data_IF_086700521000
#
_entry.id   IF_086700521000
#
_cell.length_a   1.000
_cell.length_b   1.000
_cell.length_c   1.000
_cell.angle_alpha   90.00
_cell.angle_beta   90.00
_cell.angle_gamma   90.00
#
_symmetry.space_group_name_H-M   'P 1'
#
loop_
_entity.id
_entity.type
_entity.pdbx_description
1 polymer ?
#
# COMPACT_ATOMS: atom_id res chain seq x y z
N UNK A 1 38.50 9.29 40.42
CA UNK A 1 37.00 8.62 39.73
C UNK A 1 35.86 9.19 39.83
N UNK A 2 35.71 10.47 38.86
CA UNK A 2 34.42 10.89 38.93
C UNK A 2 33.35 10.72 38.11
N UNK A 3 32.47 9.88 38.09
CA UNK A 3 31.55 9.51 36.67
C UNK A 3 31.08 10.30 35.36
N UNK A 4 31.02 10.29 34.24
CA UNK A 4 30.69 11.13 33.71
C UNK A 4 29.04 10.60 33.81
N UNK A 5 27.80 10.99 33.97
CA UNK A 5 27.26 10.95 34.11
C UNK A 5 26.36 11.08 32.98
N UNK A 6 26.36 10.19 31.97
CA UNK A 6 25.83 10.05 30.79
C UNK A 6 24.10 10.06 30.82
N UNK A 7 23.64 10.57 31.06
CA UNK A 7 22.05 10.99 31.01
C UNK A 7 21.63 10.60 30.02
N UNK A 8 21.49 8.90 29.83
CA UNK A 8 20.85 8.41 28.48
C UNK A 8 19.06 9.26 29.21
N UNK A 9 18.60 9.96 28.16
CA UNK A 9 17.64 10.26 27.58
C UNK A 9 16.34 8.96 26.69
N UNK A 10 15.79 7.99 27.42
CA UNK A 10 15.22 7.32 26.31
C UNK A 10 13.93 8.29 25.50
N UNK A 11 13.91 9.07 25.14
CA UNK A 11 13.22 9.95 23.86
C UNK A 11 12.59 8.85 23.34
N UNK A 12 10.70 9.39 23.88
CA UNK A 12 9.84 8.86 23.58
C UNK A 12 10.26 8.65 21.90
N UNK A 13 10.27 7.44 21.22
CA UNK A 13 10.46 7.09 19.96
C UNK A 13 10.09 7.49 19.04
N UNK A 14 8.58 8.68 19.15
CA UNK A 14 7.76 8.95 18.83
C UNK A 14 7.78 10.66 19.17
N UNK A 15 8.56 11.63 19.32
CA UNK A 15 8.53 12.88 19.50
C UNK A 15 7.39 13.18 18.19
N UNK A 16 6.82 14.50 19.01
CA UNK A 16 5.31 14.81 18.24
C UNK A 16 6.49 15.95 17.05
N UNK A 17 6.26 15.29 15.93
CA UNK A 17 6.47 16.28 14.66
C UNK A 17 5.72 17.40 14.58
N UNK A 18 5.58 18.54 15.12
CA UNK A 18 4.95 19.66 14.20
C UNK A 18 4.67 19.98 13.32
N UNK A 19 5.29 19.27 12.37
CA UNK A 19 4.95 19.66 11.34
C UNK A 19 5.97 18.68 9.88
N UNK A 20 5.19 17.63 9.16
CA UNK A 20 5.95 16.76 8.39
C UNK A 20 6.94 16.59 8.04
N UNK A 21 7.53 16.03 8.59
CA UNK A 21 9.64 15.88 8.26
C UNK A 21 9.89 17.25 8.81
N UNK A 22 9.93 17.75 9.17
CA UNK A 22 10.61 18.58 9.93
C UNK A 22 10.35 18.61 11.60
N UNK A 23 11.94 18.59 12.41
CA UNK A 23 11.97 17.97 13.40
C UNK A 23 11.22 19.52 14.23
N UNK A 24 10.99 20.19 13.58
CA UNK A 24 10.42 21.68 14.92
C UNK A 24 9.43 22.31 13.32
N UNK A 25 8.96 23.54 14.46
CA UNK A 25 7.58 24.23 13.84
C UNK A 25 8.17 25.01 12.36
N UNK A 26 7.79 25.52 11.43
CA UNK A 26 8.70 26.49 10.74
C UNK A 26 8.30 27.81 11.56
N UNK A 27 9.53 28.39 11.72
CA UNK A 27 9.80 29.69 12.12
C UNK A 27 8.69 30.46 11.37
N UNK A 28 7.84 31.37 11.97
CA UNK A 28 6.71 32.52 12.25
C UNK A 28 7.29 33.54 10.63
N UNK A 29 8.81 33.90 10.20
CA UNK A 29 9.15 34.58 9.04
C UNK A 29 9.05 33.90 8.04
N UNK A 30 8.99 32.24 7.99
CA UNK A 30 9.37 31.20 6.93
C UNK A 30 8.21 30.63 5.84
N UNK A 31 8.14 31.08 4.98
CA UNK A 31 6.90 29.96 4.22
C UNK A 31 7.38 28.65 3.54
N UNK A 32 6.84 27.96 3.78
CA UNK A 32 6.72 26.61 3.18
C UNK A 32 6.44 26.48 1.67
N UNK A 33 7.39 26.69 0.92
CA UNK A 33 7.06 26.66 -0.54
C UNK A 33 6.91 25.43 -1.51
N UNK A 34 7.27 23.94 -0.96
CA UNK A 34 7.04 22.95 -0.96
C UNK A 34 8.01 21.99 -0.43
N UNK A 35 6.72 21.02 -0.28
CA UNK A 35 6.93 19.88 0.34
C UNK A 35 6.59 18.36 -0.52
N UNK A 36 7.20 17.77 -1.41
CA UNK A 36 7.21 16.75 -2.20
C UNK A 36 6.68 15.82 -0.95
N UNK A 37 4.97 15.27 -1.11
CA UNK A 37 4.86 14.16 -0.74
C UNK A 37 4.41 12.96 -1.73
N UNK A 38 5.01 12.30 -2.12
CA UNK A 38 4.59 11.17 -3.19
C UNK A 38 3.19 10.75 -2.67
N UNK A 39 2.24 10.98 -4.59
CA UNK A 39 1.37 10.74 -4.87
C UNK A 39 1.18 8.76 -5.03
N UNK A 40 0.92 8.25 -3.42
CA UNK A 40 0.44 7.37 -3.63
C UNK A 40 0.01 6.08 -4.77
N UNK A 41 -0.98 7.02 -5.39
CA UNK A 41 -1.20 6.46 -6.78
C UNK A 41 -0.63 6.48 -7.52
N UNK A 42 -0.01 7.31 -8.07
CA UNK A 42 1.32 7.30 -8.98
C UNK A 42 2.61 6.76 -9.00
N UNK A 43 2.65 6.45 -7.52
CA UNK A 43 3.74 5.53 -7.10
C UNK A 43 3.74 3.89 -7.48
N UNK A 44 2.30 3.82 -6.80
CA UNK A 44 1.27 2.46 -7.55
C UNK A 44 1.20 1.72 -8.89
N UNK A 45 1.29 2.57 -9.76
CA UNK A 45 1.34 2.70 -11.01
C UNK A 45 2.17 2.84 -11.85
N UNK A 46 3.07 3.14 -11.46
CA UNK A 46 4.85 3.32 -11.75
C UNK A 46 5.85 2.30 -11.72
N UNK A 47 5.58 2.29 -10.33
CA UNK A 47 6.74 1.55 -9.80
C UNK A 47 6.81 0.17 -9.13
N UNK A 48 5.34 0.52 -8.83
CA UNK A 48 4.94 -1.48 -8.42
C UNK A 48 3.92 -2.28 -9.76
N UNK A 49 4.05 -1.81 -10.90
CA UNK A 49 3.31 -2.26 -12.57
C UNK A 49 2.16 -2.59 -11.96
N UNK A 50 1.22 -1.81 -10.89
CA UNK A 50 -0.05 -2.79 -10.52
C UNK A 50 -1.11 -3.02 -11.75
N UNK A 51 -1.30 -2.49 -12.39
CA UNK A 51 -1.93 -2.58 -14.38
C UNK A 51 -1.28 -4.04 -14.78
N UNK A 52 0.09 -4.45 -14.66
CA UNK A 52 0.27 -5.55 -15.41
C UNK A 52 -0.03 -6.88 -14.09
N UNK A 53 0.08 -6.84 -12.83
CA UNK A 53 -0.43 -7.32 -11.73
C UNK A 53 -1.90 -7.52 -11.76
N UNK A 54 -2.75 -6.43 -12.17
CA UNK A 54 -4.16 -6.65 -12.47
C UNK A 54 -4.72 -7.25 -13.46
N UNK A 55 -3.86 -7.39 -14.68
CA UNK A 55 -3.53 -8.15 -16.00
C UNK A 55 -3.25 -9.54 -15.66
N UNK A 56 -2.52 -9.38 -14.92
CA UNK A 56 -1.90 -11.47 -14.65
C UNK A 56 -3.40 -11.79 -13.58
N UNK A 57 -3.37 -11.31 -12.59
CA UNK A 57 -4.83 -11.69 -11.91
C UNK A 57 -6.27 -12.00 -13.00
N UNK A 58 -6.40 -10.91 -13.76
CA UNK A 58 -7.82 -10.87 -14.91
C UNK A 58 -7.84 -12.33 -15.42
N UNK A 59 -6.28 -12.58 -16.05
CA UNK A 59 -6.17 -14.00 -16.97
C UNK A 59 -6.54 -15.14 -16.19
N UNK A 60 -5.72 -15.30 -14.92
CA UNK A 60 -6.10 -16.40 -14.15
C UNK A 60 -7.47 -16.56 -13.96
N UNK A 61 -8.40 -15.21 -13.39
CA UNK A 61 -9.92 -15.53 -13.13
C UNK A 61 -10.80 -16.48 -14.24
N UNK A 62 -10.18 -15.19 -15.51
CA UNK A 62 -10.51 -16.12 -17.11
C UNK A 62 -10.34 -17.74 -16.90
N UNK A 63 -8.79 -17.92 -16.93
CA UNK A 63 -8.53 -19.42 -16.62
C UNK A 63 -9.33 -20.05 -16.08
N UNK A 64 -9.48 -19.95 -14.66
CA UNK A 64 -10.75 -20.65 -13.52
C UNK A 64 -12.05 -20.77 -14.36
N UNK A 65 -12.47 -19.76 -14.58
CA UNK A 65 -13.83 -19.99 -15.70
C UNK A 65 -13.63 -20.73 -16.40
N UNK A 66 -12.95 -20.81 -17.22
CA UNK A 66 -13.07 -21.56 -18.55
C UNK A 66 -12.84 -23.47 -17.84
N UNK A 67 -11.95 -23.39 -16.83
CA UNK A 67 -11.48 -24.63 -16.21
C UNK A 67 -12.83 -25.11 -16.06
N UNK A 68 -13.58 -24.40 -14.86
CA UNK A 68 -14.69 -24.85 -14.16
C UNK A 68 -15.64 -25.15 -15.16
N UNK A 69 -15.88 -24.14 -16.30
CA UNK A 69 -17.10 -24.95 -16.94
C UNK A 69 -16.57 -25.93 -18.06
N UNK A 70 -15.46 -26.34 -18.18
CA UNK A 70 -14.76 -27.81 -18.77
C UNK A 70 -15.21 -28.49 -18.10
N UNK A 71 -14.99 -28.74 -16.37
CA UNK A 71 -15.32 -29.33 -15.68
C UNK A 71 -17.02 -29.80 -15.35
N UNK A 72 -17.69 -29.32 -16.49
CA UNK A 72 -18.75 -29.51 -16.42
C UNK A 72 -19.83 -28.37 -15.73
N UNK A 73 -19.33 -27.74 -14.75
CA UNK A 73 -19.96 -26.38 -14.37
C UNK A 73 -20.82 -25.38 -15.35
N UNK A 74 -22.08 -25.20 -14.42
CA UNK A 74 -23.47 -23.85 -15.52
C UNK A 74 -22.11 -22.87 -14.81
N UNK A 75 -22.53 -22.03 -16.23
CA UNK A 75 -21.67 -20.69 -16.00
C UNK A 75 -22.02 -19.82 -14.76
N UNK A 76 -22.96 -20.20 -14.20
CA UNK A 76 -23.80 -19.38 -12.61
C UNK A 76 -22.47 -19.62 -11.05
N UNK A 77 -22.76 -21.15 -11.47
CA UNK A 77 -21.60 -21.91 -10.62
C UNK A 77 -20.28 -21.36 -10.37
N UNK A 78 -19.75 -21.66 -11.84
CA UNK A 78 -18.43 -21.33 -12.46
C UNK A 78 -18.21 -20.02 -12.06
N UNK A 79 -18.94 -18.71 -12.18
CA UNK A 79 -18.93 -17.37 -11.88
C UNK A 79 -19.11 -17.22 -10.18
N UNK A 80 -19.51 -17.64 -9.66
CA UNK A 80 -19.78 -17.25 -8.40
C UNK A 80 -18.40 -18.33 -7.56
N UNK A 81 -17.77 -19.66 -8.10
CA UNK A 81 -16.84 -20.03 -7.06
C UNK A 81 -15.36 -19.07 -7.50
N UNK A 82 -15.58 -18.36 -8.78
CA UNK A 82 -14.44 -17.65 -9.05
C UNK A 82 -15.08 -16.13 -8.60
N UNK A 83 -15.87 -15.54 -8.34
CA UNK A 83 -15.71 -14.53 -7.35
C UNK A 83 -15.56 -14.12 -6.05
N UNK A 84 -15.93 -15.85 -5.73
CA UNK A 84 -15.20 -15.91 -3.91
C UNK A 84 -13.83 -16.12 -3.88
N UNK A 85 -12.79 -15.96 -4.64
CA UNK A 85 -11.71 -15.88 -4.93
C UNK A 85 -11.25 -14.73 -5.75
N UNK A 86 -12.14 -13.21 -6.19
CA UNK A 86 -11.57 -12.51 -6.11
C UNK A 86 -11.40 -11.57 -5.19
N UNK A 87 -11.74 -11.63 -4.37
CA UNK A 87 -11.10 -10.58 -2.77
C UNK A 87 -9.77 -10.41 -2.70
N UNK A 88 -8.83 -11.61 -3.00
CA UNK A 88 -7.68 -11.92 -2.71
C UNK A 88 -6.85 -11.02 -3.89
N UNK A 89 -6.94 -10.98 -4.59
CA UNK A 89 -6.64 -9.93 -5.72
C UNK A 89 -6.60 -8.46 -5.83
N UNK A 90 -8.02 -8.27 -5.47
CA UNK A 90 -8.74 -7.02 -4.71
C UNK A 90 -7.74 -6.45 -3.73
N UNK A 91 -7.55 -6.94 -2.79
CA UNK A 91 -6.37 -6.69 -1.76
C UNK A 91 -5.47 -6.32 -2.57
N UNK A 92 -4.32 -7.13 -2.70
CA UNK A 92 -2.99 -6.83 -3.57
C UNK A 92 -3.27 -5.77 -4.64
N UNK A 93 -4.59 -4.93 -5.21
CA UNK A 93 -4.29 -3.97 -6.24
C UNK A 93 -4.70 -2.78 -5.27
N UNK A 94 -4.49 -2.80 -3.81
CA UNK A 94 -5.45 -1.79 -3.36
C UNK A 94 -7.09 -1.27 -3.42
N UNK A 95 -8.02 -1.89 -3.81
CA UNK A 95 -8.93 -2.06 -4.02
C UNK A 95 -10.39 -2.46 -3.29
#
# INVERSE_FOLDING_TARGET
MSGIDHKHFPGPEHDFEPEPGLPERLPETEELLWQGRPDTAAVARSVFHIRAVAAYFLALLVWKLVADWHDGASLGSAAWETLKVAPLPMAGLGL
#
